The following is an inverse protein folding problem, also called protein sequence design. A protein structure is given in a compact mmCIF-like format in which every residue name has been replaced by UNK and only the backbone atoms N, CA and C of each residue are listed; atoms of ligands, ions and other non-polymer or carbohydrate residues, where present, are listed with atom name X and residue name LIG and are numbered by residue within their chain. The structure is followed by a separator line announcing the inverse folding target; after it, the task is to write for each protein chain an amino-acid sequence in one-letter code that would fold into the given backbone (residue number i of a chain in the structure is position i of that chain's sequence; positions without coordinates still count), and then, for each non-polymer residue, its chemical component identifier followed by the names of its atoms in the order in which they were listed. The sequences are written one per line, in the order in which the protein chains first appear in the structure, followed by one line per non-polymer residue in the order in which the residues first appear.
data_IF_971697992647
#
_entry.id   IF_971697992647
#
_cell.length_a   1.000
_cell.length_b   1.000
_cell.length_c   1.000
_cell.angle_alpha   90.00
_cell.angle_beta   90.00
_cell.angle_gamma   90.00
#
_symmetry.space_group_name_H-M   'P 1'
#
loop_
_entity.id
_entity.type
_entity.pdbx_description
1 polymer ?
#
# COMPACT_ATOMS: atom_id res chain seq x y z
N UNK A 1 17.28 -17.51 -58.30
CA UNK A 1 16.33 -18.29 -57.20
C UNK A 1 15.81 -18.01 -56.83
N UNK A 2 14.28 -17.16 -56.64
CA UNK A 2 14.06 -16.26 -55.16
C UNK A 2 13.32 -17.23 -54.40
N UNK A 3 14.05 -16.61 -53.21
CA UNK A 3 13.06 -16.98 -51.74
C UNK A 3 12.00 -16.14 -51.39
N UNK A 4 10.68 -16.76 -51.72
CA UNK A 4 9.79 -16.15 -50.64
C UNK A 4 9.71 -16.56 -49.33
N UNK A 5 10.06 -14.95 -48.99
CA UNK A 5 9.12 -14.79 -47.82
C UNK A 5 7.48 -14.80 -47.39
N UNK A 6 7.09 -15.62 -46.40
CA UNK A 6 5.98 -15.63 -46.47
C UNK A 6 5.60 -15.38 -44.93
N UNK A 7 5.32 -14.11 -44.98
CA UNK A 7 4.45 -13.04 -43.59
C UNK A 7 3.12 -14.07 -43.35
N UNK A 8 3.37 -14.94 -42.38
CA UNK A 8 2.02 -15.32 -41.60
C UNK A 8 1.46 -14.29 -40.86
N UNK A 9 0.30 -13.28 -40.96
CA UNK A 9 -0.57 -12.69 -40.28
C UNK A 9 -1.00 -13.85 -39.26
N UNK A 10 -0.87 -12.23 -38.02
CA UNK A 10 -1.66 -13.55 -36.30
C UNK A 10 -3.09 -12.36 -36.89
N UNK A 11 -3.88 -13.60 -36.69
CA UNK A 11 -5.06 -12.96 -36.51
C UNK A 11 -5.19 -11.88 -34.82
N UNK A 12 -5.61 -10.50 -35.14
CA UNK A 12 -6.32 -9.82 -33.83
C UNK A 12 -7.64 -9.99 -33.30
N UNK A 13 -7.30 -11.21 -32.08
CA UNK A 13 -8.33 -11.15 -31.31
C UNK A 13 -8.86 -9.80 -30.42
N UNK A 14 -9.78 -9.16 -31.55
CA UNK A 14 -11.07 -7.93 -31.34
C UNK A 14 -11.89 -8.44 -30.42
N UNK A 15 -11.32 -8.10 -28.76
CA UNK A 15 -12.21 -8.24 -27.93
C UNK A 15 -12.58 -7.06 -28.06
N UNK A 16 -14.21 -6.94 -28.64
CA UNK A 16 -15.44 -6.26 -28.66
C UNK A 16 -16.55 -6.41 -27.32
N UNK A 17 -15.84 -5.92 -26.16
CA UNK A 17 -17.14 -5.44 -24.88
C UNK A 17 -17.65 -4.74 -25.43
N UNK A 18 -18.98 -5.55 -26.06
CA UNK A 18 -20.56 -4.43 -26.05
C UNK A 18 -20.88 -4.47 -24.38
N UNK A 19 -21.06 -2.91 -24.09
CA UNK A 19 -21.74 -2.56 -22.83
C UNK A 19 -23.36 -2.09 -23.17
N UNK A 20 -23.98 -2.94 -23.19
CA UNK A 20 -25.10 -2.40 -23.43
C UNK A 20 -25.38 -1.95 -21.91
N UNK A 21 -25.97 -0.82 -22.05
CA UNK A 21 -26.65 0.34 -20.97
C UNK A 21 -27.96 0.04 -20.82
N UNK A 22 -28.37 -0.96 -20.00
CA UNK A 22 -29.85 -0.79 -19.27
C UNK A 22 -30.25 0.04 -18.89
N UNK A 23 -31.19 1.15 -19.33
CA UNK A 23 -31.47 2.44 -18.36
C UNK A 23 -33.02 1.41 -17.78
N UNK A 24 -32.27 1.32 -16.36
CA UNK A 24 -33.24 1.56 -15.46
C UNK A 24 -33.48 2.78 -14.62
N UNK A 25 -34.64 3.08 -14.33
CA UNK A 25 -35.21 4.22 -13.73
C UNK A 25 -34.81 4.35 -11.98
N UNK A 26 -33.87 5.30 -12.30
CA UNK A 26 -33.87 5.57 -10.37
C UNK A 26 -34.92 6.17 -9.61
N UNK A 27 -35.30 4.91 -8.37
CA UNK A 27 -36.00 5.72 -8.14
C UNK A 27 -35.18 6.31 -6.72
N UNK A 28 -35.20 7.10 -6.35
CA UNK A 28 -34.66 8.33 -5.42
C UNK A 28 -35.81 7.72 -4.35
N UNK A 29 -34.95 6.61 -3.60
CA UNK A 29 -35.72 6.28 -1.95
C UNK A 29 -34.89 7.56 -1.30
N UNK A 30 -35.59 8.46 -1.31
CA UNK A 30 -35.71 9.54 0.72
C UNK A 30 -35.52 9.00 1.39
N UNK A 31 -34.14 8.63 1.97
CA UNK A 31 -33.26 7.80 3.23
C UNK A 31 -34.30 8.62 3.80
N UNK A 32 -35.31 8.75 5.11
CA UNK A 32 -35.37 9.39 6.20
C UNK A 32 -34.13 9.01 7.12
N UNK A 33 -33.98 9.91 7.79
CA UNK A 33 -32.73 10.10 8.70
C UNK A 33 -33.07 9.47 10.01
N UNK A 34 -32.75 8.57 10.55
CA UNK A 34 -33.23 7.22 11.52
C UNK A 34 -32.92 8.24 12.68
N UNK A 35 -33.75 8.63 13.35
CA UNK A 35 -34.02 9.67 14.26
C UNK A 35 -34.43 8.91 15.73
N UNK A 36 -33.77 7.86 15.92
CA UNK A 36 -33.92 6.62 16.70
C UNK A 36 -32.67 6.58 17.86
N UNK A 37 -31.98 7.82 17.94
CA UNK A 37 -31.37 7.48 19.39
C UNK A 37 -31.42 8.91 20.55
N UNK A 38 -32.57 9.59 20.15
CA UNK A 38 -33.30 10.68 21.02
C UNK A 38 -34.04 10.18 22.03
N UNK A 39 -34.10 10.50 23.12
CA UNK A 39 -35.02 9.76 24.48
C UNK A 39 -34.77 11.14 25.31
N UNK A 40 -36.08 10.99 26.66
CA UNK A 40 -36.63 12.18 27.11
C UNK A 40 -35.61 12.19 28.25
N UNK A 41 -34.77 12.71 28.62
CA UNK A 41 -33.89 12.99 30.15
C UNK A 41 -34.54 14.30 31.72
N UNK A 42 -34.30 13.92 32.26
CA UNK A 42 -34.92 15.14 33.36
C UNK A 42 -33.54 14.93 34.63
N UNK A 43 -32.49 15.76 34.28
CA UNK A 43 -31.52 15.59 35.44
C UNK A 43 -31.58 16.81 35.82
N UNK A 44 -31.74 16.93 37.41
CA UNK A 44 -31.96 18.23 38.19
C UNK A 44 -30.44 19.28 38.13
N UNK A 45 -30.62 20.54 37.84
CA UNK A 45 -29.43 20.90 38.46
C UNK A 45 -29.23 21.09 39.66
N UNK A 46 -26.99 20.65 39.89
CA UNK A 46 -26.48 20.43 40.96
C UNK A 46 -25.32 19.84 40.99
N UNK A 47 -24.66 18.86 41.69
CA UNK A 47 -23.25 18.74 41.44
C UNK A 47 -22.81 17.86 40.41
N UNK A 48 -21.87 18.35 39.45
CA UNK A 48 -21.54 17.85 38.40
C UNK A 48 -21.61 16.34 38.29
N UNK A 49 -20.80 16.28 39.21
CA UNK A 49 -20.67 14.63 39.84
C UNK A 49 -22.05 13.35 39.55
N UNK A 50 -23.06 14.24 40.35
CA UNK A 50 -24.37 13.69 40.60
C UNK A 50 -25.40 13.86 39.35
N UNK A 51 -24.95 14.82 38.54
CA UNK A 51 -25.86 15.06 37.01
C UNK A 51 -25.07 14.18 36.27
N UNK A 52 -24.23 13.82 36.44
CA UNK A 52 -23.57 12.76 35.20
C UNK A 52 -23.75 11.57 35.63
N UNK A 53 -23.68 11.03 36.88
CA UNK A 53 -23.88 9.90 37.29
C UNK A 53 -25.53 9.08 37.20
N UNK A 54 -26.59 10.34 37.00
CA UNK A 54 -27.91 9.94 37.11
C UNK A 54 -28.28 9.98 35.30
N UNK A 55 -27.65 11.22 34.60
CA UNK A 55 -27.73 11.24 33.09
C UNK A 55 -27.14 9.71 32.27
N UNK A 56 -25.83 9.34 33.10
CA UNK A 56 -25.61 7.84 32.46
C UNK A 56 -26.41 6.40 32.63
N UNK A 57 -27.01 6.49 34.21
CA UNK A 57 -27.80 5.91 34.45
C UNK A 57 -29.21 5.77 33.79
N UNK A 58 -29.17 6.88 32.89
CA UNK A 58 -30.65 6.77 32.56
C UNK A 58 -30.51 6.71 30.95
N UNK A 59 -28.94 6.96 30.50
CA UNK A 59 -28.93 6.72 29.35
C UNK A 59 -28.89 4.79 28.83
N UNK A 60 -28.35 4.49 30.00
CA UNK A 60 -27.83 3.13 30.31
C UNK A 60 -26.51 2.75 29.49
N UNK A 61 -25.71 4.06 29.64
CA UNK A 61 -23.59 3.87 29.59
C UNK A 61 -22.92 3.75 30.49
N UNK A 62 -21.94 3.40 30.18
CA UNK A 62 -21.07 3.29 31.12
C UNK A 62 -19.80 4.40 30.85
N UNK A 63 -19.84 5.45 32.40
CA UNK A 63 -19.35 6.59 32.39
C UNK A 63 -18.03 6.45 33.40
N UNK A 64 -16.92 6.44 33.26
CA UNK A 64 -15.85 6.49 33.87
C UNK A 64 -15.53 8.22 34.32
N UNK A 65 -15.10 8.47 35.48
CA UNK A 65 -14.82 9.86 36.05
C UNK A 65 -13.55 9.45 36.94
N UNK A 66 -12.98 10.85 37.26
CA UNK A 66 -11.87 10.89 37.95
C UNK A 66 -12.68 11.82 39.31
N UNK A 67 -12.74 11.32 40.23
CA UNK A 67 -13.48 11.80 41.04
C UNK A 67 -12.44 13.65 41.29
N UNK A 68 -11.51 13.88 40.74
CA UNK A 68 -10.67 14.95 40.80
C UNK A 68 -11.25 15.95 39.98
N UNK A 69 -11.44 15.70 38.76
CA UNK A 69 -12.05 16.27 37.75
C UNK A 69 -13.33 16.96 37.89
N UNK A 70 -14.28 16.34 38.49
CA UNK A 70 -15.41 16.44 38.91
C UNK A 70 -15.89 17.18 40.45
N UNK A 71 -14.88 17.28 40.97
CA UNK A 71 -14.86 17.79 42.77
C UNK A 71 -15.04 19.54 42.55
N UNK A 72 -16.48 19.84 43.17
CA UNK A 72 -16.31 21.16 43.67
C UNK A 72 -17.06 22.45 41.87
N UNK A 73 -17.31 21.60 41.19
CA UNK A 73 -17.78 21.40 39.95
C UNK A 73 -19.68 21.60 39.82
N UNK A 74 -20.48 22.42 39.29
CA UNK A 74 -21.91 22.43 39.12
C UNK A 74 -22.29 22.49 37.97
N UNK A 75 -23.65 21.59 37.51
CA UNK A 75 -24.23 21.66 36.49
C UNK A 75 -25.48 22.23 36.50
N UNK A 76 -26.03 22.78 35.43
CA UNK A 76 -27.23 23.49 35.22
C UNK A 76 -28.24 22.50 35.09
N UNK A 77 -27.86 21.43 34.96
CA UNK A 77 -29.32 20.19 34.74
C UNK A 77 -29.04 20.01 33.27
N UNK A 78 -30.51 18.87 33.24
CA UNK A 78 -30.84 18.71 31.93
C UNK A 78 -32.08 18.58 32.17
N UNK A 79 -33.54 18.49 30.91
CA UNK A 79 -34.63 18.45 30.79
C UNK A 79 -35.10 18.76 29.07
N UNK A 80 -35.42 17.62 28.96
CA UNK A 80 -36.04 17.48 27.39
C UNK A 80 -35.44 15.98 26.21
N UNK A 81 -34.99 15.97 25.18
CA UNK A 81 -35.25 14.86 24.43
C UNK A 81 -33.62 14.98 23.90
N UNK A 82 -32.40 13.96 23.96
CA UNK A 82 -31.16 14.58 23.60
C UNK A 82 -30.94 13.24 23.16
N UNK A 83 -29.77 13.14 22.41
CA UNK A 83 -29.19 11.63 21.82
C UNK A 83 -27.98 11.89 22.90
N UNK A 84 -27.38 10.66 23.70
CA UNK A 84 -26.59 10.49 24.54
C UNK A 84 -25.66 11.57 24.47
N UNK A 85 -24.67 11.79 23.49
CA UNK A 85 -23.69 12.41 23.39
C UNK A 85 -24.02 14.14 23.47
N UNK A 86 -24.93 14.31 23.04
CA UNK A 86 -25.91 16.37 22.94
C UNK A 86 -26.11 16.36 24.43
N UNK A 87 -26.24 15.31 25.00
CA UNK A 87 -27.13 14.96 27.17
C UNK A 87 -25.63 15.44 27.76
N UNK A 88 -24.52 15.00 27.26
CA UNK A 88 -22.99 14.67 28.06
C UNK A 88 -22.58 16.30 27.54
N UNK A 89 -22.51 16.97 26.31
CA UNK A 89 -21.96 17.71 26.13
C UNK A 89 -23.09 19.62 26.48
N UNK A 90 -24.23 19.10 26.67
CA UNK A 90 -25.03 20.32 28.21
C UNK A 90 -24.80 20.35 29.39
N UNK A 91 -24.52 19.12 29.92
CA UNK A 91 -23.94 18.71 31.14
C UNK A 91 -23.08 19.16 31.74
N UNK A 92 -22.02 19.08 30.93
CA UNK A 92 -20.60 19.45 31.36
C UNK A 92 -20.30 20.90 30.31
N UNK A 93 -20.69 21.91 29.83
CA UNK A 93 -20.82 23.36 29.64
C UNK A 93 -20.44 23.55 30.45
N UNK A 94 -19.00 24.73 30.33
CA UNK A 94 -18.45 25.54 31.48
C UNK A 94 -18.04 24.84 32.18
N UNK A 95 -17.62 23.92 32.43
CA UNK A 95 -17.02 22.71 33.43
C UNK A 95 -15.70 22.83 33.19
N UNK A 96 -15.30 23.11 31.70
CA UNK A 96 -13.54 23.23 31.22
C UNK A 96 -13.35 21.27 31.20
N UNK A 97 -14.55 20.29 30.67
CA UNK A 97 -14.38 18.79 30.82
C UNK A 97 -14.93 18.75 29.10
N UNK A 98 -14.09 17.90 28.60
CA UNK A 98 -15.13 17.05 27.17
C UNK A 98 -15.35 15.30 27.66
N UNK A 99 -16.32 14.78 27.26
CA UNK A 99 -16.45 13.66 26.88
C UNK A 99 -15.15 12.78 25.73
N UNK A 100 -15.13 11.51 25.87
CA UNK A 100 -14.16 11.25 24.53
C UNK A 100 -14.84 9.44 25.08
N UNK A 101 -14.89 8.70 23.56
CA UNK A 101 -15.81 7.80 23.67
C UNK A 101 -14.22 6.59 23.92
N UNK A 102 -14.54 5.46 24.85
CA UNK A 102 -13.95 4.61 25.13
C UNK A 102 -13.48 2.78 24.71
N UNK A 103 -14.98 3.12 23.98
CA UNK A 103 -15.76 1.51 23.80
C UNK A 103 -17.37 2.19 23.55
N UNK A 104 -17.63 0.51 22.99
CA UNK A 104 -19.60 0.36 22.47
C UNK A 104 -19.94 1.31 24.06
N UNK A 105 -20.82 2.15 24.01
CA UNK A 105 -21.28 3.15 25.16
C UNK A 105 -20.89 2.99 26.46
N UNK A 106 -19.48 3.08 26.38
CA UNK A 106 -18.20 3.57 27.31
C UNK A 106 -17.70 4.95 26.84
N UNK A 107 -17.79 5.65 28.03
CA UNK A 107 -17.04 6.83 28.11
C UNK A 107 -16.12 7.55 29.20
N UNK A 108 -15.20 8.25 28.71
CA UNK A 108 -14.46 8.74 29.94
C UNK A 108 -14.65 10.30 29.96
N UNK A 109 -14.34 11.20 31.03
CA UNK A 109 -14.01 12.35 31.29
C UNK A 109 -12.24 12.94 31.11
N UNK A 110 -12.15 13.52 29.82
CA UNK A 110 -10.57 14.56 30.22
C UNK A 110 -10.85 16.12 30.16
N UNK A 111 -9.67 16.74 30.49
CA UNK A 111 -10.06 18.06 30.56
C UNK A 111 -9.90 18.94 28.94
N UNK A 112 -10.79 19.57 28.47
CA UNK A 112 -11.04 20.19 27.30
C UNK A 112 -9.51 21.48 27.25
N UNK A 113 -9.40 20.84 26.10
CA UNK A 113 -8.23 21.85 25.67
C UNK A 113 -7.56 23.40 25.92
N UNK A 114 -7.50 24.12 26.87
CA UNK A 114 -7.49 25.62 27.46
C UNK A 114 -6.94 26.32 25.87
N UNK A 115 -8.08 27.37 25.18
CA UNK A 115 -8.62 28.37 24.11
C UNK A 115 -7.66 29.18 23.90
N UNK A 116 -6.13 28.80 24.71
CA UNK A 116 -5.16 30.23 25.17
C UNK A 116 -4.12 29.50 24.13
N UNK A 117 -3.96 28.31 23.50
CA UNK A 117 -2.94 27.99 22.98
C UNK A 117 -3.16 27.67 21.06
N UNK A 118 -2.99 28.71 20.37
CA UNK A 118 -3.18 28.18 18.97
C UNK A 118 -2.49 27.53 18.41
N UNK A 119 -1.86 26.78 18.95
CA UNK A 119 -1.20 25.37 18.13
C UNK A 119 -1.31 25.07 17.15
N UNK A 120 -1.34 25.07 15.80
CA UNK A 120 -1.69 24.43 14.80
C UNK A 120 -2.43 22.64 15.37
N UNK A 121 -3.37 22.85 15.98
CA UNK A 121 -4.22 21.42 16.13
C UNK A 121 -4.51 20.94 15.28
N UNK A 122 -3.62 19.82 14.53
CA UNK A 122 -3.70 18.70 13.24
C UNK A 122 -5.05 18.06 13.92
N UNK A 123 -6.16 17.80 13.29
CA UNK A 123 -7.45 17.69 13.28
C UNK A 123 -7.05 15.51 14.18
N UNK A 124 -7.49 15.27 14.78
CA UNK A 124 -7.50 14.01 15.34
C UNK A 124 -7.71 12.91 13.84
N UNK A 125 -6.51 12.38 13.62
CA UNK A 125 -6.84 11.70 12.61
C UNK A 125 -7.43 10.42 12.95
N UNK A 126 -8.82 10.17 12.67
CA UNK A 126 -9.56 9.16 13.19
C UNK A 126 -8.64 7.95 12.58
N UNK A 127 -8.59 7.23 12.95
CA UNK A 127 -7.87 5.89 12.39
C UNK A 127 -8.78 4.68 12.15
N UNK A 128 -9.74 4.63 11.48
CA UNK A 128 -10.20 3.75 11.24
C UNK A 128 -9.13 2.38 10.72
N UNK A 129 -9.30 2.05 11.43
CA UNK A 129 -8.72 0.54 11.36
C UNK A 129 -9.04 -0.51 9.89
N UNK A 130 -8.39 0.21 8.98
CA UNK A 130 -8.77 -0.80 7.81
C UNK A 130 -7.03 -1.91 7.74
N UNK A 131 -7.58 -2.42 7.62
CA UNK A 131 -6.84 -4.27 7.78
C UNK A 131 -5.96 -4.11 6.50
N UNK A 132 -6.00 -3.30 5.24
CA UNK A 132 -5.00 -2.74 4.33
C UNK A 132 -3.61 -2.31 4.54
N UNK A 133 -3.39 -2.79 6.01
CA UNK A 133 -1.40 -2.61 6.19
C UNK A 133 -1.33 -0.89 5.99
N UNK A 134 -1.99 0.00 5.88
CA UNK A 134 -1.55 1.54 6.28
C UNK A 134 -1.76 2.04 7.88
N UNK A 135 -2.01 1.17 8.73
CA UNK A 135 -2.12 1.67 10.41
C UNK A 135 -0.34 2.09 10.70
N UNK A 136 0.23 2.38 10.23
CA UNK A 136 0.97 2.68 11.40
C UNK A 136 1.82 4.32 9.99
N UNK A 137 1.64 5.33 11.19
CA UNK A 137 2.17 6.53 10.54
C UNK A 137 3.65 6.03 10.00
N UNK A 138 4.04 6.63 8.74
CA UNK A 138 4.86 6.36 8.27
C UNK A 138 6.11 7.25 8.29
N UNK A 139 7.51 6.90 8.40
CA UNK A 139 8.38 7.84 8.82
C UNK A 139 8.12 9.28 7.66
N UNK A 140 8.92 10.33 8.80
CA UNK A 140 8.31 11.38 7.97
C UNK A 140 9.02 11.50 6.20
N UNK A 141 8.10 12.16 5.44
CA UNK A 141 8.38 12.13 4.06
C UNK A 141 7.55 11.20 2.93
N UNK A 142 6.88 9.75 3.90
CA UNK A 142 6.18 9.02 3.64
C UNK A 142 6.60 8.07 2.46
N UNK A 143 8.07 7.55 2.75
CA UNK A 143 8.21 6.51 1.50
C UNK A 143 9.14 5.43 2.65
N UNK A 144 8.85 5.56 3.88
CA UNK A 144 9.62 4.59 4.16
C UNK A 144 8.23 4.19 5.29
N UNK A 145 7.68 2.94 5.76
CA UNK A 145 6.64 2.57 6.52
C UNK A 145 7.20 2.07 7.87
N UNK A 146 6.48 2.30 9.39
CA UNK A 146 7.25 2.16 10.31
C UNK A 146 6.70 0.57 10.27
N UNK A 147 5.54 -0.30 9.86
CA UNK A 147 5.23 -1.88 9.71
C UNK A 147 5.85 -2.48 8.67
N UNK A 148 5.63 -3.19 8.66
CA UNK A 148 5.75 -4.47 7.82
C UNK A 148 5.52 -5.97 7.83
N UNK A 149 5.66 -6.66 7.16
CA UNK A 149 5.33 -7.88 7.14
C UNK A 149 6.30 -8.86 7.46
N UNK A 150 6.50 -9.86 8.16
CA UNK A 150 6.97 -10.48 9.60
C UNK A 150 6.77 -11.67 8.70
N UNK A 151 6.03 -12.20 8.02
CA UNK A 151 5.54 -13.29 7.86
C UNK A 151 4.51 -14.13 8.99
N UNK A 152 4.57 -15.15 9.47
CA UNK A 152 3.67 -15.62 10.47
C UNK A 152 3.41 -14.73 11.50
N UNK A 153 4.51 -13.98 11.76
CA UNK A 153 3.92 -12.68 13.16
C UNK A 153 3.35 -11.39 12.70
N UNK A 154 2.74 -11.31 11.01
CA UNK A 154 2.08 -10.55 10.63
C UNK A 154 2.69 -9.27 10.30
N UNK A 155 1.88 -8.10 10.11
CA UNK A 155 2.15 -7.02 10.59
C UNK A 155 2.51 -5.96 11.63
N UNK A 156 3.67 -5.63 12.15
CA UNK A 156 4.39 -5.59 13.14
C UNK A 156 5.02 -4.20 13.20
N UNK A 157 4.91 -3.26 13.85
CA UNK A 157 5.97 -1.82 14.33
C UNK A 157 7.23 -2.65 14.13
N UNK A 158 8.53 -2.15 13.33
CA UNK A 158 9.91 -2.99 13.73
C UNK A 158 10.45 -2.66 15.00
N UNK A 159 10.04 -1.14 15.77
CA UNK A 159 10.31 -1.43 16.69
C UNK A 159 10.14 -2.50 17.95
N UNK A 160 9.25 -3.00 17.69
CA UNK A 160 8.50 -4.36 18.27
C UNK A 160 8.66 -5.71 18.02
N UNK A 161 9.85 -5.78 16.69
CA UNK A 161 10.22 -6.90 16.78
C UNK A 161 11.47 -7.06 16.49
N UNK A 162 12.46 -8.39 17.04
CA UNK A 162 14.01 -8.72 17.01
C UNK A 162 14.32 -8.59 15.24
N UNK A 163 13.37 -7.82 14.55
CA UNK A 163 14.29 -8.59 13.24
C UNK A 163 14.56 -6.39 12.77
N UNK A 164 15.81 -6.79 12.22
CA UNK A 164 16.18 -5.32 11.10
C UNK A 164 15.28 -5.51 9.53
N UNK A 165 14.31 -4.65 9.52
CA UNK A 165 13.57 -4.71 8.30
C UNK A 165 13.48 -3.41 7.32
N UNK A 166 12.89 -2.89 6.80
CA UNK A 166 12.93 -1.59 5.85
C UNK A 166 11.90 -2.10 4.67
N UNK A 167 10.87 -1.30 4.73
CA UNK A 167 9.43 -1.10 4.33
C UNK A 167 9.38 0.13 3.29
N UNK A 168 9.15 -0.27 2.28
CA UNK A 168 9.43 1.12 1.34
C UNK A 168 7.63 1.04 0.58
N UNK A 169 7.54 2.51 0.70
CA UNK A 169 6.13 2.50 0.14
C UNK A 169 5.46 2.64 -1.29
N UNK A 170 4.64 2.64 -1.57
CA UNK A 170 4.33 3.22 -3.28
C UNK A 170 4.90 4.69 -3.23
N UNK A 171 4.90 5.81 -2.26
CA UNK A 171 5.35 6.87 -2.58
C UNK A 171 6.75 6.77 -2.50
N UNK A 172 7.52 5.86 -2.10
CA UNK A 172 8.72 5.53 -2.17
C UNK A 172 9.05 5.55 -3.54
N UNK A 173 8.20 4.29 -4.01
CA UNK A 173 8.27 3.80 -5.89
C UNK A 173 7.99 4.59 -6.93
N UNK A 174 7.05 5.99 -6.37
CA UNK A 174 6.37 6.96 -7.00
C UNK A 174 7.93 8.45 -7.15
N UNK A 175 7.95 8.38 -5.91
CA UNK A 175 8.69 9.99 -5.45
C UNK A 175 10.49 9.32 -6.37
N UNK A 176 10.76 8.39 -6.33
CA UNK A 176 11.96 7.62 -7.34
C UNK A 176 12.00 7.05 -8.17
N UNK A 177 10.38 7.15 -9.00
CA UNK A 177 10.15 6.82 -10.28
C UNK A 177 11.01 5.41 -10.50
N UNK A 178 10.67 4.70 -9.56
CA UNK A 178 11.42 3.51 -9.71
C UNK A 178 10.52 2.51 -10.81
N UNK A 179 10.68 2.28 -11.28
CA UNK A 179 10.47 0.87 -12.56
C UNK A 179 10.42 -0.44 -12.43
N UNK A 180 11.46 -0.97 -11.64
CA UNK A 180 11.94 -2.28 -11.30
C UNK A 180 12.53 -2.34 -9.54
N UNK A 181 12.06 -3.48 -9.13
CA UNK A 181 13.19 -3.61 -7.53
C UNK A 181 14.18 -2.83 -7.46
N UNK A 182 14.82 -3.68 -8.62
CA UNK A 182 16.16 -2.94 -8.46
C UNK A 182 16.57 -1.42 -8.62
N UNK A 183 15.77 -0.36 -9.08
CA UNK A 183 15.86 0.87 -8.89
C UNK A 183 15.13 1.49 -7.57
N UNK A 184 13.65 0.28 -6.76
CA UNK A 184 13.52 1.10 -5.35
C UNK A 184 14.22 0.73 -4.27
N UNK A 185 15.37 0.00 -4.43
CA UNK A 185 16.13 -0.44 -3.74
C UNK A 185 17.36 -0.15 -3.67
N UNK A 186 17.97 0.76 -4.79
CA UNK A 186 19.04 1.19 -4.82
C UNK A 186 19.61 2.32 -3.80
N UNK A 187 18.60 2.55 -3.43
CA UNK A 187 19.02 3.69 -2.18
C UNK A 187 19.07 2.40 -0.54
N UNK A 188 19.03 1.37 -0.62
CA UNK A 188 19.04 0.86 0.63
C UNK A 188 20.77 0.34 0.68
N UNK A 189 21.40 1.17 1.43
CA UNK A 189 23.27 0.43 2.41
C UNK A 189 23.02 -0.79 2.46
N UNK A 190 21.93 -1.23 2.76
CA UNK A 190 22.32 -2.97 3.01
C UNK A 190 21.91 -4.08 2.09
N UNK A 191 21.22 -3.50 0.59
CA UNK A 191 20.96 -4.13 -0.15
C UNK A 191 22.09 -3.62 -1.61
N UNK A 192 22.30 -4.53 -2.38
CA UNK A 192 22.91 -4.06 -3.72
C UNK A 192 22.70 -5.35 -4.86
N UNK A 193 22.18 -4.55 -6.06
CA UNK A 193 21.96 -5.21 -6.81
C UNK A 193 23.69 -5.71 -7.66
N UNK A 194 23.62 -7.13 -7.84
CA UNK A 194 24.79 -7.32 -8.59
C UNK A 194 24.81 -7.54 -9.63
N UNK A 195 23.75 -7.44 -11.32
CA UNK A 195 23.76 -7.13 -12.31
C UNK A 195 23.62 -5.83 -12.46
N UNK A 196 23.94 -5.78 -14.09
CA UNK A 196 24.14 -4.05 -14.04
C UNK A 196 22.65 -4.07 -14.15
N UNK A 197 22.34 -2.15 -13.94
CA UNK A 197 21.10 -1.96 -14.40
C UNK A 197 20.87 -1.78 -16.47
N UNK A 198 19.39 -1.97 -16.26
CA UNK A 198 19.30 -2.30 -17.99
C UNK A 198 19.59 -3.67 -18.22
N UNK A 199 20.34 -4.86 -17.29
CA UNK A 199 20.40 -6.14 -18.09
C UNK A 199 19.31 -7.07 -18.14
N UNK A 200 19.59 -8.17 -18.21
CA UNK A 200 18.40 -9.02 -18.92
C UNK A 200 17.59 -9.81 -17.62
N UNK A 201 18.29 -9.67 -16.14
CA UNK A 201 17.57 -10.10 -14.97
C UNK A 201 18.06 -9.00 -14.06
N UNK A 202 17.73 -9.07 -12.78
CA UNK A 202 18.11 -8.39 -11.76
C UNK A 202 18.07 -9.92 -10.44
N UNK A 203 19.66 -9.38 -10.06
CA UNK A 203 19.95 -10.46 -8.94
C UNK A 203 20.45 -9.09 -7.74
N UNK A 204 20.18 -9.86 -6.64
CA UNK A 204 20.68 -9.51 -5.21
C UNK A 204 21.57 -9.66 -4.15
N UNK A 205 21.96 -8.98 -3.49
CA UNK A 205 22.79 -9.70 -1.87
C UNK A 205 22.29 -8.09 -1.12
N UNK A 206 21.71 -8.94 -0.08
CA UNK A 206 21.50 -8.79 1.71
C UNK A 206 22.92 -9.02 2.32
N UNK A 207 23.33 -7.47 2.78
CA UNK A 207 24.62 -7.89 3.63
C UNK A 207 25.91 -8.74 3.20
N UNK A 208 25.62 -8.63 1.91
CA UNK A 208 26.76 -9.53 0.74
C UNK A 208 26.11 -11.04 0.92
N UNK A 209 24.85 -11.59 1.17
CA UNK A 209 24.29 -12.75 1.05
C UNK A 209 23.61 -12.65 -0.32
N UNK A 210 23.96 -14.13 -1.41
CA UNK A 210 23.19 -13.35 -2.56
C UNK A 210 21.36 -13.93 -2.18
N UNK A 211 20.96 -12.97 -2.93
CA UNK A 211 19.56 -13.59 -2.96
C UNK A 211 18.61 -13.00 -4.61
N UNK A 212 17.81 -14.17 -5.06
CA UNK A 212 17.85 -14.20 -6.15
C UNK A 212 16.72 -13.88 -6.55
N UNK A 213 16.00 -13.10 -7.76
CA UNK A 213 14.36 -12.59 -8.00
C UNK A 213 13.58 -14.12 -7.96
N UNK A 214 13.78 -15.12 -7.85
CA UNK A 214 13.43 -16.46 -7.59
C UNK A 214 12.94 -16.15 -5.89
N UNK A 215 13.94 -16.06 -4.71
CA UNK A 215 13.77 -16.19 -3.46
C UNK A 215 13.15 -14.53 -2.89
N UNK A 216 12.37 -14.11 -4.01
CA UNK A 216 11.66 -12.78 -3.79
C UNK A 216 10.24 -13.12 -4.01
N UNK A 217 9.12 -13.19 -2.72
CA UNK A 217 8.12 -13.28 -1.98
C UNK A 217 6.84 -12.47 -3.18
N UNK A 218 5.98 -12.92 -3.39
CA UNK A 218 4.75 -11.84 -3.51
C UNK A 218 3.54 -12.09 -2.43
N UNK A 219 3.33 -11.71 -1.44
CA UNK A 219 2.18 -11.58 -0.21
C UNK A 219 2.67 -12.46 0.08
N UNK A 220 4.30 -12.98 0.54
CA UNK A 220 4.51 -13.78 1.31
C UNK A 220 4.62 -15.38 0.25
N UNK A 221 4.05 -15.23 -0.46
CA UNK A 221 4.12 -16.44 -1.57
C UNK A 221 5.27 -16.54 -2.68
N UNK A 222 6.62 -17.29 -2.79
CA UNK A 222 7.57 -17.97 -2.86
C UNK A 222 7.12 -18.61 -5.10
N UNK A 223 7.69 -17.71 -6.02
CA UNK A 223 7.31 -18.70 -7.21
C UNK A 223 6.42 -17.90 -8.19
N UNK A 224 5.63 -16.68 -7.41
CA UNK A 224 5.09 -15.95 -8.10
C UNK A 224 5.48 -14.59 -8.85
N UNK A 225 6.15 -14.20 -8.75
CA UNK A 225 7.47 -13.26 -9.05
C UNK A 225 7.69 -13.43 -10.78
N UNK A 226 8.26 -13.29 -11.77
CA UNK A 226 9.26 -12.96 -12.80
C UNK A 226 9.97 -13.26 -12.13
N UNK A 227 11.31 -14.09 -12.90
CA UNK A 227 12.88 -14.62 -12.84
C UNK A 227 13.58 -13.47 -12.83
N UNK A 228 12.90 -12.30 -13.92
CA UNK A 228 13.87 -11.65 -14.71
C UNK A 228 13.37 -10.70 -13.96
N UNK A 229 12.52 -9.82 -14.04
CA UNK A 229 12.54 -7.92 -13.71
C UNK A 229 11.04 -8.02 -13.18
N UNK A 230 11.29 -7.33 -11.50
CA UNK A 230 10.09 -7.15 -11.27
C UNK A 230 9.57 -6.17 -11.46
N UNK A 231 8.37 -5.26 -11.92
CA UNK A 231 7.85 -3.92 -12.27
C UNK A 231 7.55 -3.69 -10.64
N UNK A 232 7.49 -2.00 -9.99
CA UNK A 232 7.19 -1.92 -9.13
C UNK A 232 5.85 -0.94 -8.97
N UNK A 233 5.63 -0.60 -10.10
CA UNK A 233 3.82 -0.01 -10.63
C UNK A 233 2.71 -0.99 -9.57
N UNK A 234 2.98 -2.33 -9.36
CA UNK A 234 1.78 -3.10 -9.36
C UNK A 234 1.95 -2.94 -7.37
N UNK A 235 2.74 -2.53 -6.93
CA UNK A 235 3.69 -2.26 -5.72
C UNK A 235 2.87 -1.57 -4.81
N UNK A 236 1.94 -1.91 -3.58
CA UNK A 236 1.93 -0.88 -2.37
C UNK A 236 3.19 -0.79 -1.65
N UNK A 237 3.92 -1.88 -1.42
CA UNK A 237 5.22 -1.66 -0.55
C UNK A 237 5.81 -2.54 -0.46
N UNK A 238 7.11 -2.81 -0.38
CA UNK A 238 8.28 -3.32 -0.58
C UNK A 238 8.58 -3.92 0.73
N UNK A 239 8.90 -4.79 1.79
CA UNK A 239 9.22 -5.38 2.81
C UNK A 239 10.68 -5.90 2.70
N UNK A 240 11.96 -5.29 2.99
CA UNK A 240 13.23 -6.12 3.22
C UNK A 240 13.07 -6.39 4.38
N UNK A 241 13.54 -7.56 4.81
CA UNK A 241 13.90 -8.28 6.24
C UNK A 241 15.36 -8.50 5.82
N UNK A 242 16.01 -8.36 6.78
CA UNK A 242 17.84 -8.06 7.04
C UNK A 242 18.60 -9.25 7.91
N UNK A 243 18.56 -10.27 7.61
CA UNK A 243 18.95 -11.82 8.31
C UNK A 243 18.11 -12.65 8.03
N UNK A 244 18.60 -13.69 8.93
CA UNK A 244 18.10 -15.08 8.75
C UNK A 244 16.16 -14.82 8.93
N UNK A 245 15.46 -14.98 7.97
CA UNK A 245 13.89 -15.05 7.43
C UNK A 245 13.30 -16.32 7.61
N UNK A 246 14.05 -17.17 7.88
CA UNK A 246 13.45 -18.36 7.00
C UNK A 246 12.59 -19.27 8.63
N UNK A 247 12.37 -18.84 9.32
CA UNK A 247 11.92 -19.37 10.64
C UNK A 247 10.77 -18.61 10.41
N UNK A 248 10.19 -17.45 9.94
CA UNK A 248 8.82 -16.67 9.85
C UNK A 248 8.42 -16.13 8.65
N UNK A 249 9.28 -16.28 7.40
CA UNK A 249 9.13 -16.25 5.82
C UNK A 249 9.28 -17.92 5.51
N UNK A 250 9.57 -19.31 5.71
CA UNK A 250 9.75 -20.27 5.54
C UNK A 250 10.89 -20.01 4.26
N UNK A 251 11.36 -21.14 3.91
CA UNK A 251 12.26 -21.35 2.95
C UNK A 251 12.45 -20.86 1.83
N UNK A 252 13.24 -20.00 1.13
CA UNK A 252 13.17 -19.43 0.03
C UNK A 252 13.55 -21.06 -1.00
N UNK A 253 13.15 -20.30 -2.17
CA UNK A 253 13.93 -21.74 -3.51
C UNK A 253 14.68 -22.18 -3.67
N UNK A 254 15.50 -21.29 -3.27
CA UNK A 254 17.24 -20.83 -3.35
C UNK A 254 17.84 -20.77 -2.08
N UNK A 255 17.11 -20.50 -1.26
CA UNK A 255 17.39 -20.85 0.43
C UNK A 255 18.36 -19.46 0.81
N UNK A 256 18.15 -18.66 0.23
CA UNK A 256 18.78 -17.02 0.92
C UNK A 256 18.70 -16.81 2.01
N UNK A 257 19.97 -16.90 2.93
CA UNK A 257 20.18 -16.63 4.56
C UNK A 257 20.11 -14.97 4.72
N UNK A 258 20.67 -14.20 3.76
CA UNK A 258 21.27 -12.96 4.07
C UNK A 258 20.07 -12.03 4.88
N UNK A 259 18.44 -12.48 4.53
CA UNK A 259 17.38 -11.71 4.48
C UNK A 259 16.30 -12.31 3.10
N UNK A 260 14.77 -11.63 3.00
CA UNK A 260 14.32 -12.24 2.24
C UNK A 260 13.61 -10.67 1.63
N UNK A 261 12.98 -10.31 0.57
CA UNK A 261 12.17 -9.46 0.11
C UNK A 261 11.04 -10.00 -0.23
N UNK A 262 9.84 -8.99 0.23
CA UNK A 262 8.53 -9.17 0.23
C UNK A 262 7.85 -8.07 -0.94
N UNK A 263 7.33 -8.14 -1.71
CA UNK A 263 6.33 -7.47 -2.77
C UNK A 263 4.81 -7.71 -2.44
N UNK A 264 4.56 -6.11 -1.68
CA UNK A 264 2.99 -6.42 -0.98
C UNK A 264 2.18 -5.84 -2.23
N UNK A 265 1.19 -6.35 -2.88
CA UNK A 265 0.63 -6.07 -4.34
C UNK A 265 -0.32 -4.95 -3.78
N UNK A 266 -1.10 -3.98 -4.71
CA UNK A 266 -1.75 -2.82 -4.55
C UNK A 266 -3.24 -3.44 -4.70
N UNK A 267 -4.47 -3.34 -3.21
CA UNK A 267 -5.56 -3.83 -2.95
C UNK A 267 -6.51 -2.44 -3.34
N UNK A 268 -7.84 -2.08 -3.22
CA UNK A 268 -8.73 -1.49 -3.21
C UNK A 268 -8.82 -0.90 -1.85
N UNK A 269 -8.75 0.39 -2.23
CA UNK A 269 -8.84 0.90 -0.68
C UNK A 269 -9.67 1.81 -0.74
N UNK A 270 -10.54 2.64 0.26
CA UNK A 270 -11.81 2.91 0.65
C UNK A 270 -12.27 4.15 -0.32
N UNK A 271 -10.92 4.78 -0.07
CA UNK A 271 -11.20 6.07 -1.46
C UNK A 271 -11.42 5.77 -2.73
N UNK A 272 -11.76 5.62 -3.25
CA UNK A 272 -11.73 5.62 -5.13
C UNK A 272 -10.59 6.65 -5.67
N UNK A 273 -9.62 5.30 -6.33
CA UNK A 273 -8.42 5.71 -6.94
C UNK A 273 -9.01 5.95 -8.79
N UNK A 274 -8.04 6.61 -9.35
CA UNK A 274 -8.16 6.96 -10.71
C UNK A 274 -6.49 7.50 -10.67
N UNK A 275 -5.86 6.87 -11.22
CA UNK A 275 -4.52 7.98 -11.50
C UNK A 275 -3.99 7.63 -12.92
N UNK A 276 -3.56 8.59 -13.20
CA UNK A 276 -2.88 8.62 -14.59
C UNK A 276 -1.59 9.13 -14.51
N UNK A 277 -0.48 8.09 -14.91
CA UNK A 277 0.82 9.02 -14.86
C UNK A 277 1.45 8.38 -16.52
N UNK A 278 1.84 10.06 -16.93
CA UNK A 278 2.83 9.63 -18.13
C UNK A 278 3.88 10.12 -17.07
N UNK A 279 5.14 9.53 -18.18
CA UNK A 279 6.65 8.92 -18.14
C UNK A 279 7.40 9.61 -19.60
N UNK A 280 8.32 10.55 -19.39
CA UNK A 280 9.14 10.75 -20.39
C UNK A 280 10.93 10.67 -19.85
N UNK A 281 11.60 9.65 -20.80
CA UNK A 281 12.77 9.77 -19.93
C UNK A 281 13.52 10.26 -20.99
N UNK A 282 14.77 10.58 -20.86
CA UNK A 282 16.48 10.49 -21.65
C UNK A 282 16.05 9.83 -23.18
N UNK A 283 16.61 10.27 -24.42
CA UNK A 283 16.57 8.99 -25.45
C UNK A 283 15.17 8.70 -25.66
N UNK A 284 14.02 9.74 -25.58
CA UNK A 284 12.87 9.24 -25.92
C UNK A 284 12.23 8.47 -25.15
N UNK A 285 12.32 7.96 -24.44
CA UNK A 285 11.43 6.78 -23.36
C UNK A 285 10.37 7.60 -23.03
N UNK A 286 9.30 7.08 -23.72
CA UNK A 286 7.87 7.52 -23.22
C UNK A 286 7.02 6.54 -22.73
N UNK A 287 6.19 6.46 -21.46
CA UNK A 287 5.53 5.52 -20.97
C UNK A 287 4.22 6.31 -20.59
N UNK A 288 2.98 5.46 -20.25
CA UNK A 288 1.93 5.86 -19.51
C UNK A 288 1.41 4.57 -18.62
N UNK A 289 0.75 5.03 -17.46
CA UNK A 289 1.00 3.76 -16.25
C UNK A 289 -0.64 4.29 -15.68
N UNK A 290 -1.61 3.56 -15.60
CA UNK A 290 -2.98 3.32 -15.14
C UNK A 290 -2.88 2.51 -13.50
N UNK A 291 -4.01 3.59 -12.55
CA UNK A 291 -4.09 2.96 -11.19
C UNK A 291 -5.77 3.42 -11.25
N UNK A 292 -6.20 1.99 -11.13
CA UNK A 292 -7.95 2.19 -10.46
C UNK A 292 -8.23 1.59 -9.94
N UNK A 293 -9.08 1.83 -9.02
CA UNK A 293 -9.32 0.90 -7.37
C UNK A 293 -10.58 1.30 -7.33
N UNK A 294 -11.67 0.61 -7.38
CA UNK A 294 -13.42 0.72 -6.61
C UNK A 294 -13.67 -0.41 -5.51
N UNK A 295 -14.25 -0.03 -4.34
CA UNK A 295 -14.84 -0.87 -3.98
C UNK A 295 -17.03 -0.68 -4.30
N UNK A 296 -17.06 -1.94 -3.59
CA UNK A 296 -18.68 -1.80 -3.96
C UNK A 296 -19.19 -3.31 -3.44
N UNK A 297 -20.82 -3.18 -3.45
CA UNK A 297 -21.51 -4.11 -2.37
C UNK A 297 -21.51 -3.30 -1.41
N UNK A 298 -22.84 -3.82 -0.65
CA UNK A 298 -22.87 -3.72 1.04
C UNK A 298 -21.55 -3.50 1.85
N UNK A 299 -21.20 -2.02 2.48
CA UNK A 299 -20.36 -2.16 3.78
C UNK A 299 -18.67 -2.09 2.68
N UNK A 300 -18.94 -1.64 1.06
CA UNK A 300 -17.61 -1.60 0.54
C UNK A 300 -17.09 -3.12 0.58
N UNK A 301 -17.56 -4.38 0.88
CA UNK A 301 -17.03 -5.30 0.69
C UNK A 301 -16.16 -6.28 -0.39
N UNK A 302 -16.62 -5.89 -1.64
CA UNK A 302 -15.50 -6.15 -2.84
C UNK A 302 -15.05 -5.03 -3.26
N UNK A 303 -13.90 -5.29 -3.50
CA UNK A 303 -12.77 -4.35 -3.93
C UNK A 303 -11.92 -4.70 -5.06
N UNK A 304 -11.69 -4.36 -6.28
CA UNK A 304 -11.04 -4.46 -7.26
C UNK A 304 -9.93 -3.46 -7.88
N UNK A 305 -8.98 -3.61 -8.19
CA UNK A 305 -7.47 -2.48 -8.54
C UNK A 305 -7.11 -3.13 -9.65
N UNK A 306 -6.78 -1.59 -10.62
CA UNK A 306 -6.41 -2.30 -12.17
C UNK A 306 -5.18 -1.51 -11.72
N UNK A 307 -3.94 -2.20 -12.27
CA UNK A 307 -2.47 -1.39 -12.62
C UNK A 307 -2.26 -1.74 -14.12
N UNK A 308 -2.23 -1.22 -14.76
CA UNK A 308 -1.74 -1.13 -16.21
C UNK A 308 -0.65 -0.31 -16.67
N UNK A 309 0.32 -0.56 -17.25
CA UNK A 309 1.80 0.04 -17.66
C UNK A 309 2.26 -0.18 -19.16
N UNK A 310 2.53 0.70 -19.99
CA UNK A 310 2.63 0.79 -21.09
C UNK A 310 4.01 1.80 -21.36
N UNK A 311 5.18 1.34 -21.62
CA UNK A 311 6.64 1.82 -21.63
C UNK A 311 7.27 1.40 -23.15
N UNK A 312 7.83 2.57 -23.94
CA UNK A 312 8.75 2.03 -25.16
C UNK A 312 9.51 3.47 -25.73
N UNK A 313 10.68 2.77 -25.86
CA UNK A 313 11.78 3.78 -25.91
C UNK A 313 13.15 3.48 -25.94
N UNK A 314 14.05 4.57 -26.47
CA UNK A 314 15.35 3.96 -25.81
C UNK A 314 16.15 4.42 -24.39
N UNK A 315 16.89 4.14 -23.99
CA UNK A 315 17.31 3.97 -22.64
C UNK A 315 18.36 4.88 -23.17
N UNK A 316 19.03 5.10 -21.58
CA UNK A 316 20.41 5.88 -20.68
C UNK A 316 21.50 5.19 -22.01
N UNK A 317 21.56 3.67 -22.05
CA UNK A 317 22.76 2.88 -22.54
C UNK A 317 22.91 3.27 -23.91
N UNK A 318 23.41 2.65 -24.79
CA UNK A 318 24.24 3.23 -26.28
C UNK A 318 23.29 1.98 -26.67
N UNK A 319 22.76 2.24 -27.65
CA UNK A 319 21.79 0.55 -28.69
C UNK A 319 20.65 -0.11 -27.81
N UNK A 320 20.35 0.23 -26.87
CA UNK A 320 19.51 0.17 -25.82
C UNK A 320 17.50 0.27 -26.15
N UNK A 321 17.03 -0.38 -26.42
CA UNK A 321 16.00 -0.03 -26.59
C UNK A 321 15.14 -1.09 -25.25
N UNK A 322 13.96 -0.57 -24.58
CA UNK A 322 13.08 -1.51 -23.73
C UNK A 322 12.06 -0.90 -24.10
N UNK A 323 10.71 -2.16 -24.54
CA UNK A 323 9.35 -2.21 -24.83
C UNK A 323 8.62 -2.82 -23.52
N UNK A 324 7.88 -2.25 -22.45
CA UNK A 324 7.40 -2.64 -21.41
C UNK A 324 5.70 -2.79 -21.33
N UNK A 325 4.89 -3.83 -20.88
CA UNK A 325 3.47 -3.59 -21.22
C UNK A 325 3.49 -4.75 -19.91
N UNK A 326 2.33 -4.17 -18.89
CA UNK A 326 1.76 -4.31 -17.81
C UNK A 326 0.79 -4.20 -17.47
N UNK A 327 -0.17 -5.07 -17.06
CA UNK A 327 -1.54 -5.37 -16.52
C UNK A 327 -1.73 -6.68 -15.48
N UNK A 328 -1.92 -5.97 -14.19
CA UNK A 328 -2.33 -6.41 -12.98
C UNK A 328 -3.54 -6.10 -12.54
N UNK A 329 -4.92 -7.19 -12.60
CA UNK A 329 -5.79 -6.91 -11.26
C UNK A 329 -5.76 -7.89 -10.23
N UNK A 330 -6.32 -6.76 -9.42
CA UNK A 330 -6.70 -7.40 -7.88
C UNK A 330 -7.74 -7.54 -7.60
N UNK A 331 -8.64 -8.32 -6.96
CA UNK A 331 -9.79 -8.31 -6.82
C UNK A 331 -9.63 -9.05 -4.94
N UNK A 332 -10.42 -8.63 -4.43
CA UNK A 332 -10.41 -8.49 -2.52
C UNK A 332 -12.15 -8.68 -2.71
N UNK A 333 -12.26 -9.65 -1.32
CA UNK A 333 -13.39 -9.64 -0.50
C UNK A 333 -12.92 -9.31 1.08
N UNK A 334 -13.28 -8.34 1.57
CA UNK A 334 -13.58 -8.45 2.98
C UNK A 334 -14.67 -8.53 3.70
N UNK A 335 -15.51 -9.81 4.08
CA UNK A 335 -15.96 -9.94 5.31
C UNK A 335 -15.88 -9.90 6.64
N UNK A 336 -16.63 -10.30 7.62
CA UNK A 336 -16.39 -10.46 9.17
C UNK A 336 -15.49 -11.46 9.53
N UNK A 337 -15.70 -12.53 8.99
CA UNK A 337 -14.82 -13.73 9.32
C UNK A 337 -14.12 -14.22 8.05
N UNK A 338 -14.27 -13.65 6.80
CA UNK A 338 -13.31 -14.48 5.60
C UNK A 338 -12.65 -13.13 5.25
N UNK A 339 -11.55 -13.42 4.65
CA UNK A 339 -11.05 -12.33 3.82
C UNK A 339 -10.46 -13.25 2.18
N UNK A 340 -11.08 -12.73 1.28
CA UNK A 340 -10.53 -13.16 0.15
C UNK A 340 -9.66 -12.48 -0.47
N UNK A 341 -8.28 -12.66 -1.15
CA UNK A 341 -7.91 -12.14 -2.48
C UNK A 341 -7.82 -12.88 -3.53
N UNK A 342 -7.34 -12.05 -4.45
CA UNK A 342 -6.97 -12.87 -5.51
C UNK A 342 -5.73 -11.70 -6.80
N UNK A 343 -4.99 -12.35 -7.67
CA UNK A 343 -4.08 -11.11 -8.22
C UNK A 343 -3.86 -11.78 -9.86
N UNK A 344 -4.75 -11.38 -10.59
CA UNK A 344 -4.07 -11.71 -12.24
C UNK A 344 -3.51 -11.40 -12.51
N UNK A 345 -2.12 -11.21 -13.38
CA UNK A 345 -1.33 -10.48 -13.53
C UNK A 345 -0.53 -10.85 -14.80
N UNK A 346 -0.24 -10.20 -15.98
CA UNK A 346 0.46 -10.27 -17.10
C UNK A 346 1.26 -9.12 -17.55
N UNK A 347 2.90 -9.54 -17.62
CA UNK A 347 4.17 -8.43 -17.51
C UNK A 347 4.72 -9.18 -18.91
N UNK A 348 4.98 -7.68 -19.78
CA UNK A 348 6.03 -8.42 -21.35
C UNK A 348 6.96 -7.28 -21.19
N UNK A 349 8.46 -7.47 -21.55
CA UNK A 349 8.85 -7.20 -21.66
C UNK A 349 10.34 -7.53 -22.60
N UNK A 350 10.00 -6.74 -23.86
CA UNK A 350 11.31 -6.83 -24.60
C UNK A 350 12.44 -5.93 -24.28
N UNK A 351 13.69 -6.37 -24.41
CA UNK A 351 15.09 -5.57 -24.61
C UNK A 351 16.19 -5.56 -25.42
N UNK A 352 16.22 -4.72 -26.23
CA UNK A 352 17.11 -5.05 -27.25
C UNK A 352 18.60 -4.75 -26.84
N UNK A 353 19.51 -4.98 -27.11
CA UNK A 353 20.81 -4.96 -26.19
C UNK A 353 21.03 -4.98 -24.94
N UNK A 354 20.15 -5.93 -24.50
CA UNK A 354 20.59 -6.09 -22.98
C UNK A 354 21.75 -5.72 -22.13
N UNK A 355 22.11 -5.19 -21.15
CA UNK A 355 23.35 -4.97 -20.57
C UNK A 355 23.96 -6.09 -19.95
N UNK A 356 25.00 -6.53 -20.27
CA UNK A 356 25.56 -7.61 -19.82
C UNK A 356 26.70 -7.49 -18.50
N UNK A 357 26.89 -8.30 -18.34
CA UNK A 357 28.13 -8.76 -17.02
C UNK A 357 29.02 -9.10 -17.72
N UNK A 358 30.44 -8.64 -17.84
CA UNK A 358 31.33 -8.56 -18.51
C UNK A 358 32.20 -8.91 -16.68
N UNK A 359 32.93 -10.16 -17.37
CA UNK A 359 33.73 -11.18 -16.41
C UNK A 359 35.76 -10.74 -16.73
N UNK A 360 36.28 -10.14 -16.25
CA UNK A 360 37.59 -9.79 -16.16
C UNK A 360 38.31 -10.99 -16.39
N UNK A 361 39.35 -11.81 -17.27
CA UNK A 361 39.90 -12.89 -16.65
C UNK A 361 40.83 -12.41 -15.62
N UNK A 362 41.40 -13.62 -15.40
CA UNK A 362 42.43 -13.70 -14.15
C UNK A 362 43.91 -12.90 -14.72
N UNK A 363 44.04 -12.76 -15.98
CA UNK A 363 45.21 -12.34 -16.30
C UNK A 363 45.05 -11.25 -16.91
N UNK A 364 43.78 -10.46 -17.38
CA UNK A 364 43.38 -9.40 -17.99
C UNK A 364 43.43 -7.94 -17.46
N UNK A 365 43.94 -7.41 -18.03
CA UNK A 365 44.29 -5.77 -18.00
C UNK A 365 42.77 -5.37 -17.75
N UNK A 366 42.66 -4.90 -16.39
CA UNK A 366 41.48 -3.80 -16.55
C UNK A 366 40.55 -3.30 -16.96
N UNK A 367 40.23 -2.38 -17.72
CA UNK A 367 39.90 -1.54 -18.73
C UNK A 367 39.30 -0.25 -17.78
N UNK A 368 39.98 0.37 -18.92
CA UNK A 368 40.14 2.14 -17.90
C UNK A 368 38.46 2.44 -17.94
N UNK A 369 37.81 3.34 -16.78
CA UNK A 369 36.40 3.24 -17.19
C UNK A 369 36.48 4.13 -18.15
N UNK A 370 35.30 3.68 -18.74
CA UNK A 370 34.35 3.94 -19.78
C UNK A 370 33.10 4.78 -19.56
N UNK A 371 32.50 5.40 -20.80
CA UNK A 371 31.31 6.38 -20.59
C UNK A 371 30.30 5.67 -19.66
N UNK A 372 30.19 6.37 -19.21
CA UNK A 372 28.65 5.51 -18.03
C UNK A 372 27.28 5.29 -19.22
N UNK A 373 27.58 5.66 -20.42
CA UNK A 373 26.11 5.30 -21.15
C UNK A 373 27.40 3.74 -22.40
N UNK A 374 28.49 3.32 -21.88
CA UNK A 374 28.65 2.67 -23.09
C UNK A 374 28.23 1.07 -22.76
N UNK A 375 27.74 0.58 -23.61
CA UNK A 375 26.88 -0.84 -23.76
C UNK A 375 27.79 -2.04 -24.17
N UNK A 376 28.39 -2.79 -23.63
CA UNK A 376 28.96 -3.92 -23.78
C UNK A 376 27.88 -5.01 -24.52
N UNK A 377 26.99 -4.79 -24.59
CA UNK A 377 25.95 -5.75 -25.41
C UNK A 377 26.21 -5.83 -27.24
N UNK A 378 25.72 -6.93 -27.54
CA UNK A 378 26.21 -6.86 -28.66
C UNK A 378 24.48 -6.17 -29.43
N UNK A 379 24.76 -5.20 -30.13
CA UNK A 379 23.93 -4.62 -30.85
C UNK A 379 22.31 -5.33 -31.64
N UNK A 380 22.88 -6.59 -31.68
CA UNK A 380 21.52 -7.41 -32.17
C UNK A 380 21.38 -8.42 -31.56
N UNK A 381 21.49 -8.27 -29.69
CA UNK A 381 21.07 -9.14 -29.13
C UNK A 381 19.69 -8.54 -28.45
N UNK A 382 19.03 -9.53 -27.91
CA UNK A 382 17.54 -9.38 -27.78
C UNK A 382 17.47 -10.38 -26.22
N UNK A 383 16.61 -9.86 -25.44
CA UNK A 383 15.63 -10.56 -24.25
C UNK A 383 14.45 -10.50 -24.27
N UNK A 384 13.81 -11.28 -24.65
CA UNK A 384 12.35 -10.90 -24.16
C UNK A 384 11.51 -11.84 -22.66
N UNK A 385 11.08 -11.37 -22.02
CA UNK A 385 10.68 -11.95 -20.84
C UNK A 385 9.32 -11.54 -20.97
N UNK A 386 8.68 -13.07 -20.30
CA UNK A 386 6.87 -12.59 -20.58
C UNK A 386 6.75 -13.47 -18.80
N UNK A 387 5.56 -12.96 -18.21
CA UNK A 387 5.06 -13.49 -17.53
C UNK A 387 3.71 -13.22 -17.25
N UNK A 388 2.94 -14.75 -16.77
CA UNK A 388 1.83 -14.73 -16.79
C UNK A 388 1.53 -14.84 -15.21
N UNK A 389 0.95 -14.46 -14.33
CA UNK A 389 0.84 -14.79 -12.64
C UNK A 389 -0.65 -15.00 -12.17
N UNK A 390 -1.40 -16.00 -11.57
CA UNK A 390 -2.29 -15.61 -10.78
C UNK A 390 -1.80 -16.04 -9.24
N UNK A 391 -1.99 -15.60 -8.36
CA UNK A 391 -2.02 -15.75 -6.75
C UNK A 391 -3.41 -15.68 -5.70
N UNK A 392 -3.45 -16.47 -4.68
CA UNK A 392 -4.58 -16.54 -4.33
C UNK A 392 -4.69 -16.58 -2.76
#
# INVERSE_FOLDING_TARGET
MSAVSSYRLRPLLHFSLLLTLSSSPLFISTSWADTSGRRAYEVPAGSLSAALTRFAGQAGVNLSVDPALVTGRNSSGLSGEFAVEEGFARLLQGSGLQLMPVGEQAYTLIPAPDSASAGLQLAPTSIVGDSGVTDGQDYAGGQVARKGSQGMLGSRDFMETPFSMTTYTKDAVKNQQARTLGDLIASDPSVRATNPAGGRYEQFTIRGFSLFNSDVSYNGLYGILPTYTIDMEMAERVDILKGPSQLINGISPRGSVGGGINVVPKRATDKPITELTTSYASKGQVGAAVDVARRFGEDDKFGIRFNGVKQSGDTEWDHQSVDRDMAVLGLDFRGDRLRLSTDIGHTERDTDAPQERVQVGANAKVPNANDVRDNYAQSWSKARTEGVRSAQ
#
